data_IF_275730622063
#
_entry.id   IF_275730622063
#
_cell.length_a   1.000
_cell.length_b   1.000
_cell.length_c   1.000
_cell.angle_alpha   90.00
_cell.angle_beta   90.00
_cell.angle_gamma   90.00
#
_symmetry.space_group_name_H-M   'P 1'
#
loop_
_entity.id
_entity.type
_entity.pdbx_description
1 polymer ?
#
# COMPACT_ATOMS: atom_id res chain seq x y z
N UNK A 1 4.50 -20.43 -8.19
CA UNK A 1 4.67 -19.86 -9.61
C UNK A 1 6.15 -18.80 -9.56
N UNK A 2 5.97 -18.01 -9.51
CA UNK A 2 6.71 -16.34 -9.56
C UNK A 2 7.30 -16.27 -8.37
N UNK A 3 7.11 -17.00 -7.09
CA UNK A 3 8.02 -16.88 -6.17
C UNK A 3 8.50 -17.96 -6.15
N UNK A 4 8.55 -19.22 -6.59
CA UNK A 4 9.64 -20.47 -7.07
C UNK A 4 10.34 -19.99 -8.25
N UNK A 5 10.57 -19.21 -9.07
CA UNK A 5 11.09 -18.56 -9.97
C UNK A 5 12.14 -17.57 -9.24
N UNK A 6 11.78 -16.60 -8.10
CA UNK A 6 12.62 -15.82 -7.69
C UNK A 6 13.38 -16.44 -6.77
N UNK A 7 12.77 -16.86 -5.91
CA UNK A 7 13.51 -17.76 -5.32
C UNK A 7 13.52 -19.61 -5.06
N UNK A 8 14.04 -19.89 -6.01
CA UNK A 8 14.29 -20.76 -6.18
C UNK A 8 14.65 -21.97 -4.68
N UNK A 9 15.41 -21.93 -4.15
CA UNK A 9 15.91 -22.23 -2.82
C UNK A 9 14.73 -22.31 -1.88
N UNK A 10 13.72 -21.86 -2.15
CA UNK A 10 12.49 -21.61 -0.36
C UNK A 10 11.34 -22.35 -1.27
N UNK A 11 11.35 -22.84 -2.49
CA UNK A 11 10.29 -23.56 -3.40
C UNK A 11 10.27 -24.95 -2.81
N UNK A 12 11.41 -25.86 -2.32
CA UNK A 12 11.65 -26.69 -2.15
C UNK A 12 11.19 -27.11 -0.93
N UNK A 13 11.61 -25.80 0.40
CA UNK A 13 11.42 -26.03 1.75
C UNK A 13 9.57 -25.55 2.13
N UNK A 14 8.66 -25.25 1.06
CA UNK A 14 7.42 -24.61 1.43
C UNK A 14 7.72 -23.37 2.09
N UNK A 15 9.49 -22.87 2.98
CA UNK A 15 9.22 -21.69 3.67
C UNK A 15 9.22 -20.10 2.75
N UNK A 16 8.74 -19.44 3.82
CA UNK A 16 8.63 -17.69 2.91
C UNK A 16 10.30 -17.74 2.74
N UNK A 17 10.68 -16.60 1.73
CA UNK A 17 11.82 -15.85 1.98
C UNK A 17 11.89 -15.17 2.63
N UNK A 18 13.01 -15.02 3.39
CA UNK A 18 12.82 -13.43 4.58
C UNK A 18 12.58 -12.52 4.00
N UNK A 19 11.96 -11.35 4.89
CA UNK A 19 11.34 -10.22 4.62
C UNK A 19 12.27 -8.72 3.37
N UNK A 20 13.95 -8.90 3.90
CA UNK A 20 14.71 -8.52 3.30
C UNK A 20 15.30 -8.99 1.64
N UNK A 21 15.14 -10.23 1.62
CA UNK A 21 15.18 -10.36 0.26
C UNK A 21 14.35 -10.34 -0.47
N UNK A 22 12.76 -10.29 -0.31
CA UNK A 22 11.78 -9.84 -0.91
C UNK A 22 11.97 -8.52 -1.39
N UNK A 23 12.37 -7.81 -0.25
CA UNK A 23 12.11 -6.59 -0.30
C UNK A 23 13.58 -5.75 -1.53
N UNK A 24 14.33 -7.00 -1.32
CA UNK A 24 16.02 -6.47 -2.52
C UNK A 24 15.55 -6.99 -4.00
N UNK A 25 14.43 -7.90 -4.13
CA UNK A 25 14.15 -8.59 -5.20
C UNK A 25 12.85 -7.66 -6.05
N UNK A 26 12.40 -7.05 -4.93
CA UNK A 26 11.29 -5.78 -5.01
C UNK A 26 11.96 -4.50 -5.97
N UNK A 27 13.04 -3.51 -5.08
CA UNK A 27 13.42 -2.60 -5.87
C UNK A 27 14.28 -3.06 -6.77
N UNK A 28 14.71 -3.95 -7.43
CA UNK A 28 16.09 -4.19 -8.31
C UNK A 28 15.28 -4.76 -9.59
N UNK A 29 13.79 -5.31 -9.34
CA UNK A 29 12.73 -5.77 -10.21
C UNK A 29 12.49 -4.59 -10.83
N UNK A 30 11.86 -3.70 -9.78
CA UNK A 30 11.37 -1.85 -10.57
C UNK A 30 12.41 -1.39 -11.45
N UNK A 31 13.41 -1.32 -10.93
CA UNK A 31 14.98 -1.07 -11.84
C UNK A 31 15.43 -1.47 -13.25
N UNK A 32 14.56 -2.70 -13.19
CA UNK A 32 14.86 -3.87 -14.36
C UNK A 32 13.66 -3.31 -15.38
N UNK A 33 14.12 -2.66 -16.68
CA UNK A 33 12.69 -3.38 -17.94
C UNK A 33 12.27 -4.67 -18.04
N UNK A 34 11.82 -5.03 -16.57
CA UNK A 34 10.85 -6.78 -16.82
C UNK A 34 9.56 -6.90 -17.36
N UNK A 35 9.04 -7.66 -17.99
CA UNK A 35 7.80 -7.54 -18.10
C UNK A 35 6.60 -8.66 -17.12
N UNK A 36 7.50 -8.86 -15.68
CA UNK A 36 6.77 -9.57 -14.48
C UNK A 36 5.24 -8.86 -14.72
N UNK A 37 4.30 -9.64 -14.94
CA UNK A 37 2.96 -9.40 -14.72
C UNK A 37 2.36 -9.38 -13.07
N UNK A 38 2.54 -8.36 -12.57
CA UNK A 38 1.85 -8.18 -10.99
C UNK A 38 0.64 -8.56 -10.98
N UNK A 39 -0.01 -9.76 -10.68
CA UNK A 39 -1.49 -9.19 -10.33
C UNK A 39 -2.41 -8.46 -8.77
N UNK A 40 -3.07 -7.56 -8.48
CA UNK A 40 -3.73 -7.35 -7.51
C UNK A 40 -5.29 -6.56 -7.75
N UNK A 41 -5.95 -7.99 -7.41
CA UNK A 41 -7.30 -7.67 -6.92
C UNK A 41 -7.41 -6.86 -6.06
N UNK A 42 -8.21 -5.14 -6.03
CA UNK A 42 -8.26 -4.21 -5.70
C UNK A 42 -9.29 -3.84 -5.16
N UNK A 43 -9.60 -2.93 -3.97
CA UNK A 43 -11.43 -2.40 -4.01
C UNK A 43 -12.44 -3.38 -4.35
N UNK A 44 -11.95 -4.37 -3.99
CA UNK A 44 -13.15 -5.37 -3.65
C UNK A 44 -14.46 -4.70 -2.31
N UNK A 45 -15.69 -4.23 -2.68
CA UNK A 45 -16.38 -4.42 -1.10
C UNK A 45 -16.43 -5.74 -0.45
N UNK A 46 -16.38 -5.05 0.75
CA UNK A 46 -16.49 -6.20 1.87
C UNK A 46 -15.38 -6.56 2.52
N UNK A 47 -15.91 -7.52 3.58
CA UNK A 47 -14.84 -7.75 5.11
C UNK A 47 -14.46 -9.10 5.21
N UNK A 48 -13.52 -9.12 5.55
CA UNK A 48 -13.23 -10.48 6.23
C UNK A 48 -13.74 -10.94 7.32
N UNK A 49 -14.96 -10.26 7.97
CA UNK A 49 -15.44 -10.52 9.22
C UNK A 49 -16.99 -10.14 8.88
N UNK A 50 -17.35 -11.36 8.14
CA UNK A 50 -19.06 -11.21 7.74
C UNK A 50 -20.06 -11.04 9.23
N UNK A 51 -21.10 -10.92 9.03
CA UNK A 51 -22.21 -10.43 10.01
C UNK A 51 -21.95 -12.22 10.75
N UNK A 52 -22.28 -11.91 12.03
CA UNK A 52 -22.44 -12.83 13.06
C UNK A 52 -21.37 -13.57 13.14
N UNK A 53 -19.75 -12.90 12.77
CA UNK A 53 -18.67 -13.36 12.73
C UNK A 53 -18.14 -12.65 14.49
N UNK A 54 -17.47 -13.65 15.07
CA UNK A 54 -16.81 -13.30 16.74
C UNK A 54 -16.21 -12.04 16.76
N UNK A 55 -15.65 -11.48 15.72
CA UNK A 55 -14.52 -10.05 15.62
C UNK A 55 -15.69 -8.97 14.76
N UNK A 56 -16.62 -9.34 14.31
CA UNK A 56 -17.44 -8.34 13.28
C UNK A 56 -17.80 -7.29 14.08
N UNK A 57 -18.22 -7.36 15.09
CA UNK A 57 -18.43 -5.75 15.97
C UNK A 57 -17.80 -5.44 16.92
N UNK A 58 -16.39 -5.83 16.69
CA UNK A 58 -15.28 -5.70 17.32
C UNK A 58 -14.68 -4.15 17.22
N UNK A 59 -14.53 -3.17 18.02
CA UNK A 59 -14.35 -2.19 18.20
C UNK A 59 -13.07 -1.81 16.72
N UNK A 60 -12.24 -2.73 16.69
CA UNK A 60 -11.20 -2.64 15.61
C UNK A 60 -11.43 -3.45 14.68
N UNK A 61 -12.60 -3.87 14.12
CA UNK A 61 -13.33 -4.60 12.81
C UNK A 61 -13.34 -3.30 12.05
N UNK A 62 -12.53 -3.47 11.06
CA UNK A 62 -12.75 -2.27 9.99
C UNK A 62 -14.20 -1.74 9.44
N UNK A 63 -15.28 -2.80 9.62
CA UNK A 63 -16.81 -2.62 9.44
C UNK A 63 -17.21 -1.54 10.90
N UNK A 64 -16.67 -1.76 11.56
CA UNK A 64 -17.04 -0.52 12.73
C UNK A 64 -16.53 0.37 13.21
N UNK A 65 -15.08 0.46 12.56
CA UNK A 65 -14.44 2.03 12.85
C UNK A 65 -15.35 2.95 12.42
N UNK A 66 -15.76 2.72 11.23
CA UNK A 66 -16.86 4.05 10.67
C UNK A 66 -17.90 4.51 11.88
N UNK A 67 -18.13 3.40 12.35
CA UNK A 67 -19.46 3.74 12.91
C UNK A 67 -19.02 3.76 14.38
N UNK A 68 -17.73 4.11 14.71
CA UNK A 68 -17.07 4.30 16.30
C UNK A 68 -17.63 5.92 16.75
N UNK A 69 -18.21 5.88 17.70
CA UNK A 69 -19.15 7.05 18.77
C UNK A 69 -18.21 8.08 18.60
N UNK A 70 -16.71 8.51 18.90
CA UNK A 70 -16.32 9.71 19.09
C UNK A 70 -15.78 9.97 17.02
N UNK A 71 -15.76 8.89 16.09
CA UNK A 71 -15.95 9.47 14.81
C UNK A 71 -17.07 10.26 13.97
N UNK A 72 -16.73 10.73 13.26
CA UNK A 72 -17.55 11.80 12.28
C UNK A 72 -18.23 10.95 11.08
N UNK A 73 -17.97 10.14 10.91
CA UNK A 73 -17.73 9.59 9.87
C UNK A 73 -19.69 8.50 9.74
N UNK A 74 -19.65 8.28 11.27
CA UNK A 74 -21.11 7.36 11.82
C UNK A 74 -22.22 8.39 11.44
N UNK A 75 -22.11 10.07 11.00
CA UNK A 75 -22.85 10.74 10.17
C UNK A 75 -22.96 10.72 9.52
N UNK A 76 -22.35 10.07 8.54
CA UNK A 76 -22.53 10.25 6.77
C UNK A 76 -23.76 8.87 6.23
N UNK A 77 -24.47 9.06 6.34
CA UNK A 77 -25.67 7.92 5.97
C UNK A 77 -25.90 7.82 4.82
N UNK A 78 -24.62 7.35 3.72
CA UNK A 78 -24.34 6.72 2.70
C UNK A 78 -23.30 5.98 2.38
N UNK A 79 -23.48 4.77 2.12
CA UNK A 79 -21.80 4.19 1.75
C UNK A 79 -20.94 5.36 0.69
N UNK A 80 -19.68 5.14 1.27
CA UNK A 80 -18.59 5.60 0.48
C UNK A 80 -17.37 4.65 1.05
N UNK A 81 -17.42 3.23 -0.30
CA UNK A 81 -16.21 2.26 -0.36
C UNK A 81 -15.01 2.86 -0.30
N UNK A 82 -14.10 2.17 0.84
CA UNK A 82 -12.79 2.15 1.19
C UNK A 82 -12.95 3.51 2.17
N UNK A 83 -13.81 4.41 2.71
CA UNK A 83 -14.18 5.70 3.58
C UNK A 83 -14.88 4.87 4.79
N UNK A 84 -15.63 4.49 4.69
CA UNK A 84 -16.57 4.17 5.61
C UNK A 84 -17.34 2.80 5.64
N UNK A 85 -16.87 2.25 4.45
CA UNK A 85 -17.41 0.89 4.22
C UNK A 85 -15.59 0.10 3.84
N UNK A 86 -15.62 -1.21 4.71
CA UNK A 86 -14.12 -1.60 4.18
C UNK A 86 -14.02 -2.42 2.77
N UNK A 87 -12.77 -2.65 2.28
CA UNK A 87 -12.66 -3.20 0.86
C UNK A 87 -11.72 -4.00 1.22
N UNK A 88 -11.90 -4.97 0.43
CA UNK A 88 -10.40 -6.77 0.45
C UNK A 88 -9.46 -6.32 -1.27
N UNK A 89 -8.73 -6.77 -0.21
CA UNK A 89 -7.16 -6.81 -1.18
C UNK A 89 -7.15 -7.98 -1.06
N UNK A 90 -6.85 -8.58 -2.17
CA UNK A 90 -6.02 -9.74 -2.93
C UNK A 90 -4.64 -9.89 -3.80
N UNK A 91 -3.59 -9.71 -2.95
CA UNK A 91 -2.17 -9.36 -3.80
C UNK A 91 -1.65 -10.95 -3.78
N UNK A 92 -0.84 -10.75 -4.63
CA UNK A 92 0.59 -11.61 -4.88
C UNK A 92 1.70 -11.42 -4.39
N UNK A 93 2.80 -12.11 -4.83
CA UNK A 93 3.62 -11.49 -4.22
C UNK A 93 4.14 -9.95 -5.20
N UNK A 94 4.90 -8.95 -4.28
CA UNK A 94 5.38 -7.29 -5.64
C UNK A 94 4.03 -7.04 -5.68
N UNK A 95 2.85 -7.10 -5.07
CA UNK A 95 1.41 -6.68 -5.34
C UNK A 95 2.25 -5.07 -4.02
N UNK A 96 1.70 -4.04 -4.69
CA UNK A 96 1.81 -2.40 -3.82
C UNK A 96 1.13 -1.90 -4.19
N UNK A 97 0.91 -0.93 -3.55
CA UNK A 97 0.79 0.47 -3.35
C UNK A 97 1.58 1.73 -3.52
N UNK A 98 1.91 2.51 -4.64
CA UNK A 98 2.59 3.33 -4.83
C UNK A 98 2.21 4.89 -3.48
N UNK A 99 3.60 5.42 -3.86
CA UNK A 99 3.44 6.66 -2.42
C UNK A 99 2.46 7.68 -2.47
N UNK A 100 1.32 8.03 -1.46
CA UNK A 100 0.41 8.07 -1.37
C UNK A 100 0.36 8.73 -0.39
N UNK A 101 -0.52 9.99 -0.17
CA UNK A 101 -1.36 10.35 1.35
C UNK A 101 -2.81 10.46 0.81
N UNK A 102 -3.23 9.70 2.13
CA UNK A 102 -4.51 9.43 1.87
C UNK A 102 -5.52 10.66 1.59
N UNK A 103 -6.84 10.62 0.74
CA UNK A 103 -7.62 12.12 0.77
C UNK A 103 -8.23 12.57 2.26
N UNK A 104 -8.41 13.93 1.49
CA UNK A 104 -8.56 14.40 3.04
C UNK A 104 -8.01 14.54 4.07
N UNK A 105 -6.19 14.15 3.91
CA UNK A 105 -5.48 13.69 5.42
C UNK A 105 -6.09 12.55 5.74
N UNK A 106 -7.16 11.87 5.82
CA UNK A 106 -7.73 11.22 6.56
C UNK A 106 -6.48 10.19 7.17
N UNK A 107 -6.77 9.28 8.07
CA UNK A 107 -6.51 8.28 8.72
C UNK A 107 -6.77 7.19 8.17
N UNK A 108 -6.20 6.15 8.29
CA UNK A 108 -6.02 5.33 7.76
C UNK A 108 -6.07 3.53 8.08
N UNK A 109 -6.14 2.11 7.99
CA UNK A 109 -6.01 1.46 8.67
C UNK A 109 -5.80 0.04 7.50
N UNK A 110 -5.15 -0.39 7.82
CA UNK A 110 -4.63 -1.86 6.81
C UNK A 110 -4.52 -2.54 8.21
N UNK A 111 -5.49 -3.64 7.47
CA UNK A 111 -5.76 -4.90 8.32
C UNK A 111 -5.44 -6.09 7.53
N UNK A 112 -3.71 -6.98 8.25
CA UNK A 112 -3.33 -8.42 6.98
C UNK A 112 -4.13 -9.70 7.78
N UNK A 113 -5.42 -10.41 6.76
CA UNK A 113 -6.11 -11.03 7.29
C UNK A 113 -5.20 -12.33 7.38
N UNK A 114 -4.99 -12.40 6.25
CA UNK A 114 -4.25 -13.53 5.91
C UNK A 114 -2.79 -13.33 5.34
N UNK A 115 -1.85 -14.72 4.76
CA UNK A 115 -0.52 -14.44 3.78
C UNK A 115 0.22 -14.14 4.85
N UNK A 116 1.53 -13.50 3.45
CA UNK A 116 2.29 -13.57 3.52
C UNK A 116 3.02 -11.75 4.12
N UNK A 117 3.61 -11.25 5.12
CA UNK A 117 3.78 -9.63 5.59
C UNK A 117 3.96 -8.95 4.15
N UNK A 118 3.22 -7.72 5.14
CA UNK A 118 3.19 -6.31 3.70
C UNK A 118 4.39 -5.58 4.62
N UNK A 119 4.98 -5.22 3.67
CA UNK A 119 6.16 -3.93 4.11
C UNK A 119 5.66 -2.79 3.87
N UNK A 120 5.97 -1.47 4.79
CA UNK A 120 5.47 -0.46 4.91
C UNK A 120 6.53 0.45 4.97
N UNK A 121 6.92 1.62 3.70
CA UNK A 121 7.52 2.87 4.18
C UNK A 121 6.35 4.43 4.78
N UNK A 122 7.01 4.43 5.20
CA UNK A 122 6.34 5.55 6.14
C UNK A 122 7.47 7.15 5.86
N UNK A 123 6.92 8.29 5.34
CA UNK A 123 7.58 9.16 5.50
C UNK A 123 7.09 10.34 6.72
N UNK A 124 7.60 10.61 7.12
CA UNK A 124 6.97 11.52 8.77
C UNK A 124 6.54 12.99 8.06
N UNK A 125 5.69 13.71 8.42
CA UNK A 125 4.87 14.75 7.89
C UNK A 125 5.94 16.36 7.95
N UNK A 126 7.26 16.12 8.49
CA UNK A 126 8.47 17.27 8.60
C UNK A 126 9.44 16.94 7.46
N UNK A 127 9.28 15.96 6.90
CA UNK A 127 10.10 15.34 5.81
C UNK A 127 9.12 15.85 4.57
N UNK A 128 7.90 15.54 4.40
CA UNK A 128 6.83 15.74 3.45
C UNK A 128 7.47 16.41 2.29
N UNK A 129 7.90 17.88 2.54
CA UNK A 129 8.23 18.33 1.36
C UNK A 129 9.54 17.91 0.78
N UNK A 130 10.63 17.58 1.79
CA UNK A 130 11.21 16.83 1.33
C UNK A 130 11.33 15.75 0.11
N UNK A 131 10.51 14.56 0.30
CA UNK A 131 10.08 13.78 -0.18
C UNK A 131 9.30 14.32 -1.65
N UNK A 132 8.73 15.28 -1.48
CA UNK A 132 7.88 15.96 -2.69
C UNK A 132 8.61 16.57 -3.56
N UNK A 133 9.96 17.21 -3.55
CA UNK A 133 10.90 17.50 -4.17
C UNK A 133 11.68 16.34 -4.69
N UNK A 134 12.45 15.10 -4.07
CA UNK A 134 12.53 14.41 -4.69
C UNK A 134 11.92 13.75 -5.61
N UNK A 135 10.69 13.19 -5.41
CA UNK A 135 9.99 12.29 -5.72
C UNK A 135 9.64 13.50 -7.32
N UNK A 136 9.29 14.25 -7.06
CA UNK A 136 9.24 15.31 -8.33
C UNK A 136 10.59 15.43 -9.59
N UNK A 137 11.63 15.25 -9.03
CA UNK A 137 12.87 14.99 -9.56
C UNK A 137 13.17 13.99 -10.52
N UNK A 138 12.38 12.63 -9.23
CA UNK A 138 13.03 11.36 -9.91
C UNK A 138 11.62 10.29 -10.57
N UNK A 139 11.36 10.43 -10.24
CA UNK A 139 10.06 10.05 -10.93
C UNK A 139 9.03 10.76 -12.33
N UNK A 140 8.95 12.04 -12.44
CA UNK A 140 8.53 13.26 -13.12
C UNK A 140 9.27 14.18 -13.97
N UNK A 141 10.59 13.92 -13.83
CA UNK A 141 11.38 15.28 -14.07
C UNK A 141 10.72 16.27 -15.14
N UNK A 142 10.26 15.08 -16.28
CA UNK A 142 9.85 15.97 -17.70
C UNK A 142 8.29 16.50 -17.82
N UNK A 143 7.59 15.28 -16.87
CA UNK A 143 5.94 15.61 -16.69
C UNK A 143 5.92 16.87 -15.96
N UNK A 144 6.34 16.94 -14.78
CA UNK A 144 5.94 18.13 -13.49
C UNK A 144 6.46 19.35 -14.24
N UNK A 145 7.32 19.79 -14.93
CA UNK A 145 7.34 20.58 -15.63
C UNK A 145 5.93 20.99 -16.29
N UNK A 146 4.96 20.19 -16.80
CA UNK A 146 3.98 20.53 -17.70
C UNK A 146 2.64 20.67 -16.73
N UNK A 147 2.70 19.75 -15.74
CA UNK A 147 1.71 19.40 -14.74
C UNK A 147 2.37 18.69 -13.38
N UNK A 148 2.40 20.27 -12.37
CA UNK A 148 3.42 20.05 -11.36
C UNK A 148 1.67 19.14 -9.85
N UNK A 149 0.94 18.80 -10.86
CA UNK A 149 0.06 17.69 -9.75
C UNK A 149 0.31 16.82 -10.28
N UNK A 150 1.09 16.22 -11.31
CA UNK A 150 1.57 14.88 -11.49
C UNK A 150 2.14 13.98 -9.86
N UNK A 151 2.69 15.34 -9.29
CA UNK A 151 3.16 14.63 -7.66
C UNK A 151 1.98 13.76 -7.03
N UNK A 152 0.58 14.35 -7.06
CA UNK A 152 -0.16 13.83 -6.24
C UNK A 152 -0.93 12.51 -6.62
N UNK A 153 -0.28 12.24 -7.94
CA UNK A 153 -1.23 10.95 -8.27
C UNK A 153 -0.46 9.97 -8.11
N UNK A 154 -1.48 8.62 -7.22
CA UNK A 154 -0.88 7.63 -6.62
C UNK A 154 -0.51 6.53 -7.64
N UNK A 155 0.62 6.86 -8.82
CA UNK A 155 1.03 6.00 -9.59
C UNK A 155 2.75 5.75 -9.59
N UNK A 156 3.48 6.39 -9.02
CA UNK A 156 4.65 6.02 -8.43
C UNK A 156 5.56 5.47 -7.40
N UNK A 157 6.70 4.91 -7.70
CA UNK A 157 7.60 4.10 -6.70
C UNK A 157 9.11 5.01 -6.90
N UNK A 158 9.37 5.33 -6.09
CA UNK A 158 11.11 5.54 -5.97
C UNK A 158 11.28 4.59 -4.63
N UNK A 159 12.79 4.36 -4.65
CA UNK A 159 13.37 3.45 -3.28
C UNK A 159 13.61 4.11 -2.23
N UNK A 160 13.35 3.29 -1.00
CA UNK A 160 13.64 4.70 0.34
C UNK A 160 14.69 5.33 0.09
N UNK A 161 15.75 4.67 -0.44
CA UNK A 161 17.37 4.63 -0.40
C UNK A 161 17.50 5.82 -1.18
N UNK A 162 16.96 6.32 -2.15
CA UNK A 162 16.65 7.73 -3.20
C UNK A 162 16.26 8.91 -2.11
N UNK A 163 15.41 8.53 -1.00
CA UNK A 163 15.27 9.67 -0.25
C UNK A 163 16.10 9.87 0.61
N UNK A 164 16.56 8.89 1.26
CA UNK A 164 17.78 8.86 2.48
C UNK A 164 18.85 9.91 1.88
N UNK A 165 18.96 9.27 0.78
CA UNK A 165 20.33 9.46 0.03
C UNK A 165 20.22 11.36 -0.42
N UNK A 166 19.19 11.74 -0.56
CA UNK A 166 18.75 12.96 -0.46
C UNK A 166 18.28 14.04 0.55
N UNK A 167 18.48 12.91 1.71
CA UNK A 167 18.37 13.88 3.02
C UNK A 167 16.41 14.02 3.50
N UNK A 168 15.67 13.16 2.89
CA UNK A 168 14.45 13.49 2.99
C UNK A 168 14.02 12.17 3.60
#
# INVERSE_FOLDING_TARGET
>A
ELRDEVFPEHAASGELPPPEAVEGWFWEGLASEGDAKILYCSDLEGTAFPDGHEYGEHPWSPASLAQAASGLLRLVDYSIPGVNTPMLYLGMLFSMFCWHVEDNYMYSVSYLHEGAPKTWYGVPPADAHAFEEVHAKQAFAKEVHNDPTMVLKKNSMIPPSMLVDAGA
#
